data_IF_967057313212
#
_entry.id   IF_967057313212
#
_cell.length_a   1.000
_cell.length_b   1.000
_cell.length_c   1.000
_cell.angle_alpha   90.00
_cell.angle_beta   90.00
_cell.angle_gamma   90.00
#
_symmetry.space_group_name_H-M   'P 1'
#
loop_
_entity.id
_entity.type
_entity.pdbx_description
1 polymer ?
#
# COMPACT_ATOMS: atom_id res chain seq x y z
N UNK A 1 2.75 -8.90 -18.24
CA UNK A 1 1.79 -9.64 -18.85
C UNK A 1 0.95 -9.98 -17.86
N UNK A 2 -0.44 -9.83 -18.07
CA UNK A 2 -1.66 -10.06 -16.70
C UNK A 2 -2.09 -11.40 -17.70
N UNK A 3 -2.69 -12.46 -16.71
CA UNK A 3 -3.13 -13.62 -17.19
C UNK A 3 -4.52 -13.81 -16.62
N UNK A 4 -5.66 -14.30 -17.28
CA UNK A 4 -7.06 -14.71 -16.78
C UNK A 4 -6.69 -16.48 -16.19
N UNK A 5 -6.97 -16.57 -15.28
CA UNK A 5 -7.11 -18.02 -14.53
C UNK A 5 -8.22 -18.27 -14.12
N UNK A 6 -8.55 -19.79 -14.63
CA UNK A 6 -10.44 -20.14 -14.54
C UNK A 6 -9.73 -20.89 -13.09
N UNK A 7 -10.53 -20.27 -11.98
CA UNK A 7 -10.58 -20.63 -10.56
C UNK A 7 -12.05 -21.99 -9.88
N UNK A 8 -13.02 -21.88 -10.88
CA UNK A 8 -14.24 -22.94 -10.74
C UNK A 8 -13.51 -23.74 -11.14
N UNK A 9 -13.70 -24.67 -9.25
CA UNK A 9 -13.51 -25.90 -9.42
C UNK A 9 -14.60 -27.08 -10.37
N UNK A 10 -15.66 -26.39 -10.87
CA UNK A 10 -16.60 -27.22 -11.48
C UNK A 10 -16.07 -27.06 -13.29
N UNK A 11 -15.44 -25.98 -13.15
CA UNK A 11 -15.02 -25.59 -14.93
C UNK A 11 -14.42 -27.25 -15.50
N UNK A 12 -14.68 -27.75 -16.94
CA UNK A 12 -13.52 -28.05 -17.29
C UNK A 12 -12.04 -27.57 -17.97
N UNK A 13 -12.15 -26.10 -17.51
CA UNK A 13 -10.42 -25.54 -17.66
C UNK A 13 -10.07 -25.33 -16.44
N UNK A 14 -10.75 -25.55 -14.85
CA UNK A 14 -10.21 -25.62 -13.53
C UNK A 14 -8.62 -25.49 -13.92
N UNK A 15 -8.17 -24.25 -13.29
CA UNK A 15 -6.73 -24.42 -12.69
C UNK A 15 -5.76 -23.79 -14.47
N UNK A 16 -6.50 -23.65 -14.94
CA UNK A 16 -6.09 -23.61 -16.77
C UNK A 16 -5.91 -21.99 -17.43
N UNK A 17 -5.43 -21.68 -17.72
CA UNK A 17 -4.90 -20.07 -18.47
C UNK A 17 -6.28 -20.25 -19.60
N UNK A 18 -7.21 -19.03 -19.05
CA UNK A 18 -8.25 -18.67 -20.15
C UNK A 18 -7.62 -17.66 -21.58
N UNK A 19 -7.17 -16.78 -21.00
CA UNK A 19 -6.81 -15.73 -21.99
C UNK A 19 -5.20 -14.81 -21.28
N UNK A 20 -4.56 -14.47 -22.26
CA UNK A 20 -3.47 -13.60 -21.65
C UNK A 20 -3.42 -11.97 -22.65
N UNK A 21 -3.50 -10.76 -21.72
CA UNK A 21 -2.56 -9.87 -21.84
C UNK A 21 -1.14 -8.98 -21.97
N UNK A 22 -0.58 -9.59 -23.24
CA UNK A 22 1.15 -9.30 -23.09
C UNK A 22 1.60 -7.67 -23.20
N UNK A 23 2.28 -7.23 -22.53
CA UNK A 23 1.87 -5.94 -22.08
C UNK A 23 3.16 -5.32 -23.02
N UNK A 24 3.40 -4.23 -23.50
CA UNK A 24 4.19 -4.31 -24.92
C UNK A 24 6.09 -3.69 -24.40
N UNK A 25 5.70 -3.73 -23.11
CA UNK A 25 7.41 -3.02 -23.16
C UNK A 25 7.88 -3.91 -21.80
N UNK A 26 9.35 -3.92 -21.62
CA UNK A 26 10.11 -4.68 -20.70
C UNK A 26 10.28 -3.73 -19.55
N UNK A 27 10.78 -4.54 -18.67
CA UNK A 27 11.79 -3.66 -17.46
C UNK A 27 10.54 -3.24 -16.25
N UNK A 28 8.94 -3.37 -16.42
CA UNK A 28 7.94 -2.44 -16.05
C UNK A 28 7.57 -2.80 -14.25
N UNK A 29 8.40 -4.19 -14.16
CA UNK A 29 7.68 -4.60 -12.43
C UNK A 29 6.27 -3.72 -12.10
N UNK A 30 5.75 -4.75 -12.65
CA UNK A 30 4.38 -4.77 -12.22
C UNK A 30 4.41 -5.09 -11.14
N UNK A 31 3.40 -4.76 -10.19
CA UNK A 31 3.52 -4.98 -8.30
C UNK A 31 1.83 -5.56 -8.24
N UNK A 32 1.57 -4.03 -7.82
CA UNK A 32 -0.21 -4.12 -6.82
C UNK A 32 -0.72 -3.72 -8.41
N UNK A 33 -1.78 -4.30 -8.29
CA UNK A 33 -3.09 -4.16 -9.32
C UNK A 33 -4.53 -3.51 -8.39
N UNK A 34 -5.30 -2.56 -8.94
CA UNK A 34 -6.57 -2.27 -8.51
C UNK A 34 -7.72 -2.07 -9.63
N UNK A 35 -8.81 -2.05 -9.35
CA UNK A 35 -9.84 -2.07 -9.99
C UNK A 35 -10.57 -0.69 -10.25
N UNK A 36 -10.96 -0.61 -11.34
CA UNK A 36 -11.35 1.08 -12.14
C UNK A 36 -12.54 1.16 -11.19
N UNK A 37 -13.67 0.46 -10.53
CA UNK A 37 -14.70 0.62 -9.82
C UNK A 37 -14.65 -0.58 -8.70
N UNK A 38 -15.43 -0.47 -8.03
CA UNK A 38 -15.75 -1.27 -6.96
C UNK A 38 -16.84 -0.99 -5.78
N UNK A 39 -17.14 -1.63 -4.41
CA UNK A 39 -18.20 -1.19 -3.92
C UNK A 39 -18.38 0.00 -3.16
N UNK A 40 -17.50 0.76 -2.94
CA UNK A 40 -16.95 2.51 -2.89
C UNK A 40 -17.88 2.83 -3.28
N UNK A 41 -18.13 2.44 -5.33
CA UNK A 41 -19.38 3.09 -6.05
C UNK A 41 -20.89 2.73 -6.25
N UNK A 42 -21.22 2.24 -4.86
CA UNK A 42 -22.38 1.32 -4.30
C UNK A 42 -24.10 2.33 -5.09
N UNK A 43 -23.86 3.43 -5.11
CA UNK A 43 -24.76 4.56 -5.11
C UNK A 43 -24.54 4.94 -6.81
N UNK A 44 -24.01 4.43 -7.36
CA UNK A 44 -23.68 4.79 -9.14
C UNK A 44 -23.73 3.17 -9.67
N UNK A 45 -25.13 3.12 -10.21
CA UNK A 45 -25.55 1.70 -11.15
C UNK A 45 -24.17 1.60 -12.15
N UNK A 46 -24.28 2.74 -12.87
CA UNK A 46 -23.25 2.80 -13.56
C UNK A 46 -22.24 1.98 -13.77
N UNK A 47 -21.37 2.03 -12.17
CA UNK A 47 -20.08 1.75 -11.98
C UNK A 47 -19.95 0.82 -12.13
N UNK A 48 -18.81 -0.38 -13.00
CA UNK A 48 -18.44 -1.85 -13.58
C UNK A 48 -17.40 -1.76 -13.58
N UNK A 49 -17.05 -2.82 -12.98
CA UNK A 49 -15.47 -3.59 -12.60
C UNK A 49 -15.56 -3.92 -14.21
N UNK A 50 -14.31 -3.37 -14.87
CA UNK A 50 -14.38 -3.67 -16.41
C UNK A 50 -12.85 -3.71 -16.78
N UNK A 51 -12.33 -2.61 -15.88
CA UNK A 51 -10.66 -2.55 -16.30
C UNK A 51 -9.92 -3.35 -14.62
N UNK A 52 -8.78 -3.67 -15.12
CA UNK A 52 -7.59 -4.01 -13.89
C UNK A 52 -6.45 -3.03 -14.42
N UNK A 53 -6.40 -2.02 -13.43
CA UNK A 53 -5.19 -1.38 -13.40
C UNK A 53 -3.83 -1.81 -13.26
N UNK A 54 -2.85 -1.88 -13.58
CA UNK A 54 -1.35 -1.64 -13.22
C UNK A 54 -0.37 -1.14 -13.26
N UNK A 55 0.03 -0.85 -12.30
CA UNK A 55 0.97 0.44 -12.06
C UNK A 55 2.24 -0.51 -12.04
N UNK A 56 2.92 0.25 -12.58
CA UNK A 56 4.24 -0.16 -12.76
C UNK A 56 5.49 -0.04 -12.22
N UNK A 57 6.05 0.08 -10.98
CA UNK A 57 7.12 0.19 -10.33
C UNK A 57 8.57 0.87 -10.84
N UNK A 58 8.79 0.21 -11.87
CA UNK A 58 10.30 0.34 -12.08
C UNK A 58 10.26 1.51 -13.31
N UNK A 59 9.53 1.29 -14.21
CA UNK A 59 8.86 1.98 -15.72
C UNK A 59 8.31 3.43 -15.41
N UNK A 60 7.49 3.45 -14.45
CA UNK A 60 6.79 4.48 -14.01
C UNK A 60 5.48 4.44 -15.36
N UNK A 61 5.19 3.38 -15.86
CA UNK A 61 4.33 2.95 -16.66
C UNK A 61 2.76 2.56 -16.16
N UNK A 62 1.16 2.93 -16.58
CA UNK A 62 -0.03 3.01 -15.69
C UNK A 62 -0.37 1.95 -16.94
N UNK A 63 -0.66 0.32 -16.71
CA UNK A 63 -1.90 0.10 -18.22
C UNK A 63 -2.88 -0.09 -17.30
N UNK A 64 -4.13 0.03 -18.76
CA UNK A 64 -5.44 -0.08 -17.99
C UNK A 64 -5.77 -1.86 -19.13
N UNK A 65 -6.27 -2.43 -18.32
CA UNK A 65 -6.50 -3.52 -19.36
C UNK A 65 -8.07 -4.07 -19.00
N UNK A 66 -8.57 -4.02 -20.24
CA UNK A 66 -10.31 -4.65 -19.72
C UNK A 66 -10.57 -6.18 -19.67
N UNK A 67 -10.98 -6.23 -18.57
CA UNK A 67 -11.54 -7.42 -18.51
C UNK A 67 -12.58 -8.08 -18.26
N UNK A 68 -13.69 -7.68 -19.15
CA UNK A 68 -15.44 -7.38 -19.23
C UNK A 68 -15.47 -9.03 -19.74
N UNK A 69 -14.67 -9.76 -20.68
CA UNK A 69 -14.33 -10.96 -21.42
C UNK A 69 -13.26 -11.49 -20.63
N UNK A 70 -13.06 -12.57 -19.53
CA UNK A 70 -12.42 -12.94 -18.92
C UNK A 70 -11.45 -14.34 -20.30
N UNK A 71 -12.37 -14.40 -21.32
CA UNK A 71 -11.58 -15.24 -22.96
C UNK A 71 -11.11 -14.14 -23.46
N UNK A 72 -11.00 -13.06 -23.43
CA UNK A 72 -10.49 -11.61 -24.32
C UNK A 72 -10.20 -10.74 -23.17
N UNK A 73 -9.07 -10.92 -23.01
CA UNK A 73 -8.61 -9.92 -21.64
C UNK A 73 -8.08 -8.72 -22.78
N UNK A 74 -7.69 -7.39 -22.74
CA UNK A 74 -6.96 -6.88 -24.01
C UNK A 74 -6.23 -5.51 -23.36
N UNK A 75 -5.21 -5.00 -23.24
CA UNK A 75 -5.07 -3.21 -23.34
C UNK A 75 -5.77 -2.23 -23.98
N UNK A 76 -6.23 -1.61 -23.24
CA UNK A 76 -7.53 -0.36 -23.45
C UNK A 76 -6.56 0.54 -23.91
N UNK A 77 -5.91 1.26 -22.38
CA UNK A 77 -5.07 2.34 -22.31
C UNK A 77 -3.71 2.25 -21.56
N UNK A 78 -2.61 3.24 -22.07
CA UNK A 78 -1.19 2.99 -21.37
C UNK A 78 -1.52 4.69 -20.84
N UNK A 79 -0.88 5.36 -19.98
CA UNK A 79 -0.04 6.26 -19.08
C UNK A 79 1.08 6.24 -19.14
N UNK A 80 1.85 6.85 -20.14
CA UNK A 80 3.43 6.81 -19.87
C UNK A 80 4.08 7.14 -18.96
N UNK A 81 5.52 7.12 -18.91
CA UNK A 81 6.69 7.43 -17.85
C UNK A 81 6.33 9.34 -18.02
N UNK A 82 6.13 9.52 -19.62
CA UNK A 82 6.71 11.17 -19.38
C UNK A 82 5.17 11.92 -19.31
N UNK A 83 3.97 11.10 -19.45
CA UNK A 83 2.64 11.36 -18.85
C UNK A 83 2.99 12.05 -17.50
N UNK A 84 3.52 11.00 -16.51
CA UNK A 84 3.03 10.91 -15.10
C UNK A 84 4.61 12.10 -14.94
N UNK A 85 5.42 12.37 -15.47
CA UNK A 85 6.43 13.58 -15.26
C UNK A 85 5.80 14.74 -15.32
N UNK A 86 4.64 15.23 -15.88
CA UNK A 86 4.25 16.05 -15.72
C UNK A 86 3.59 16.49 -13.86
N UNK A 87 3.32 15.76 -13.48
CA UNK A 87 2.71 15.22 -12.36
C UNK A 87 3.57 15.43 -11.27
N UNK A 88 5.01 15.61 -11.52
CA UNK A 88 6.32 15.36 -10.80
C UNK A 88 6.00 13.87 -9.75
N UNK A 89 6.01 13.16 -10.67
CA UNK A 89 5.67 11.68 -9.90
C UNK A 89 6.47 10.62 -10.14
N UNK A 90 6.83 9.70 -9.84
CA UNK A 90 7.14 7.98 -10.39
C UNK A 90 6.43 7.09 -9.26
N UNK A 91 7.31 5.52 -9.82
CA UNK A 91 7.07 4.55 -9.31
C UNK A 91 5.61 4.22 -8.67
N UNK A 92 4.69 4.41 -9.41
CA UNK A 92 3.49 4.22 -8.65
C UNK A 92 2.89 3.03 -8.61
N UNK A 93 2.57 2.48 -7.05
CA UNK A 93 2.24 1.72 -6.34
C UNK A 93 0.79 1.06 -6.03
N UNK A 94 -0.11 1.09 -5.05
CA UNK A 94 -0.90 1.03 -4.94
C UNK A 94 -2.13 1.74 -5.85
N UNK A 95 -3.02 0.77 -6.06
CA UNK A 95 -3.95 1.86 -6.62
C UNK A 95 -5.52 1.26 -6.39
N UNK A 96 -6.85 2.24 -5.89
CA UNK A 96 -7.96 2.13 -5.42
C UNK A 96 -8.77 3.00 -6.03
N UNK A 97 -9.88 2.30 -6.41
CA UNK A 97 -11.37 3.08 -7.25
C UNK A 97 -12.04 3.94 -5.69
N UNK A 98 -12.37 4.95 -5.98
CA UNK A 98 -12.95 6.39 -5.39
C UNK A 98 -14.26 6.23 -5.41
N UNK A 99 -15.28 6.46 -3.87
CA UNK A 99 -16.45 6.88 -4.31
C UNK A 99 -17.20 7.67 -5.87
N UNK A 100 -16.26 8.65 -6.15
CA UNK A 100 -16.52 9.88 -6.93
C UNK A 100 -16.45 9.29 -8.30
N UNK A 101 -16.10 8.43 -8.24
CA UNK A 101 -15.75 7.56 -9.49
C UNK A 101 -14.45 7.67 -9.91
N UNK A 102 -13.90 8.88 -9.85
CA UNK A 102 -11.78 8.68 -9.98
C UNK A 102 -11.37 7.00 -9.22
N UNK A 103 -10.00 6.91 -9.82
CA UNK A 103 -8.70 6.58 -9.23
C UNK A 103 -7.70 7.19 -8.65
N UNK A 104 -7.43 6.36 -7.78
CA UNK A 104 -6.29 7.30 -6.93
C UNK A 104 -5.19 6.24 -7.02
N UNK A 105 -3.69 6.49 -7.32
CA UNK A 105 -2.87 5.84 -7.27
C UNK A 105 -1.83 6.28 -6.48
N UNK A 106 -0.86 5.83 -5.31
CA UNK A 106 0.07 6.10 -4.52
C UNK A 106 1.59 6.07 -5.19
N UNK A 107 2.00 7.38 -5.31
CA UNK A 107 3.29 7.21 -6.06
C UNK A 107 4.72 7.47 -5.05
N UNK A 108 5.72 6.77 -5.32
CA UNK A 108 6.91 6.78 -4.21
C UNK A 108 7.73 7.67 -4.41
N UNK A 109 7.87 8.23 -5.47
CA UNK A 109 9.04 9.58 -5.85
C UNK A 109 8.58 10.64 -6.64
N UNK A 110 9.45 11.32 -7.23
CA UNK A 110 9.19 12.91 -7.55
C UNK A 110 9.46 12.35 -9.25
N UNK A 111 9.79 13.07 -10.11
CA UNK A 111 10.12 12.85 -11.38
C UNK A 111 11.64 12.52 -11.74
N UNK A 112 12.24 12.82 -10.54
CA UNK A 112 13.60 12.24 -10.67
C UNK A 112 13.34 11.51 -9.87
N UNK A 113 12.85 10.19 -10.05
CA UNK A 113 12.95 9.11 -8.66
C UNK A 113 13.72 9.46 -7.21
N UNK A 114 13.91 10.81 -6.93
CA UNK A 114 14.14 11.42 -5.63
C UNK A 114 12.60 10.57 -4.27
N UNK A 115 13.32 10.58 -2.98
CA UNK A 115 12.20 10.88 -2.26
C UNK A 115 11.04 11.89 -2.30
N UNK A 116 9.46 11.28 -2.60
CA UNK A 116 8.56 12.24 -2.28
C UNK A 116 7.42 11.12 -2.69
N UNK A 117 6.26 11.37 -1.84
CA UNK A 117 5.21 10.55 -1.75
C UNK A 117 4.22 11.28 -1.90
N UNK A 118 2.93 10.84 -2.93
CA UNK A 118 2.35 11.79 -3.34
C UNK A 118 1.10 10.79 -3.63
N UNK A 119 -0.22 10.96 -4.19
CA UNK A 119 -1.38 10.26 -4.71
C UNK A 119 -1.94 11.37 -6.21
N UNK A 120 -1.79 10.37 -7.11
CA UNK A 120 -2.26 10.56 -8.32
C UNK A 120 -3.16 10.30 -8.52
N UNK A 121 -4.40 11.22 -8.99
CA UNK A 121 -6.05 11.55 -9.15
C UNK A 121 -5.80 10.66 -11.19
N UNK A 122 -7.16 9.69 -11.15
CA UNK A 122 -7.10 9.25 -12.56
C UNK A 122 -8.15 9.52 -12.63
N UNK A 123 -9.09 10.02 -13.78
CA UNK A 123 -10.25 9.70 -13.80
C UNK A 123 -10.57 8.04 -14.49
N UNK A 124 -11.80 7.76 -13.61
CA UNK A 124 -12.17 6.75 -13.86
C UNK A 124 -13.09 6.31 -15.15
N UNK A 125 -13.25 7.32 -16.30
CA UNK A 125 -13.96 6.80 -17.63
C UNK A 125 -12.59 6.97 -18.37
N UNK A 126 -11.92 7.96 -18.52
CA UNK A 126 -11.43 8.43 -19.73
C UNK A 126 -9.97 7.43 -19.47
N UNK A 127 -9.09 7.25 -17.87
CA UNK A 127 -8.02 6.73 -17.32
C UNK A 127 -6.94 8.02 -17.88
N UNK A 128 -7.19 9.44 -18.13
CA UNK A 128 -6.39 10.50 -17.88
C UNK A 128 -5.96 11.13 -16.58
N UNK A 129 -4.60 10.75 -16.60
CA UNK A 129 -4.11 11.76 -15.49
C UNK A 129 -5.01 12.87 -14.98
N UNK A 130 -5.32 13.33 -13.72
CA UNK A 130 -6.11 14.89 -13.39
C UNK A 130 -5.14 15.87 -12.73
N UNK A 131 -5.01 15.20 -11.52
CA UNK A 131 -4.16 16.07 -10.47
C UNK A 131 -3.67 14.83 -9.45
N UNK A 132 -3.06 15.84 -8.55
CA UNK A 132 -2.21 14.91 -7.32
C UNK A 132 -2.82 15.26 -6.14
N UNK A 133 -3.36 14.33 -5.37
CA UNK A 133 -4.42 14.55 -4.04
C UNK A 133 -3.70 15.59 -3.32
N UNK A 134 -2.83 15.72 -3.18
CA UNK A 134 -1.82 16.38 -1.91
C UNK A 134 -0.99 17.79 -3.00
N UNK A 135 -1.19 18.89 -2.88
CA UNK A 135 0.02 20.08 -2.99
C UNK A 135 0.65 19.44 -3.19
N UNK A 136 2.07 19.89 -4.28
CA UNK A 136 3.58 19.45 -4.21
C UNK A 136 4.40 20.40 -2.88
N UNK A 137 4.08 21.37 -2.03
CA UNK A 137 4.24 21.52 -1.05
C UNK A 137 4.20 20.83 0.44
N UNK A 138 3.10 19.65 0.54
CA UNK A 138 2.10 19.08 1.03
C UNK A 138 2.65 17.94 1.28
N UNK A 139 3.89 17.12 0.25
CA UNK A 139 4.00 16.24 -0.06
C UNK A 139 4.85 15.47 1.38
N UNK A 140 4.44 14.30 1.54
CA UNK A 140 5.56 13.26 2.47
C UNK A 140 6.79 13.23 1.80
N UNK A 141 7.92 12.83 2.79
CA UNK A 141 9.07 12.16 2.60
C UNK A 141 8.99 10.71 1.72
N UNK A 142 8.14 9.68 2.01
CA UNK A 142 7.95 8.86 1.07
C UNK A 142 6.47 8.50 1.10
N UNK A 143 6.34 6.94 0.27
CA UNK A 143 5.56 6.38 0.21
C UNK A 143 5.40 4.88 0.00
N UNK A 144 4.31 4.14 0.48
CA UNK A 144 4.09 2.84 -0.06
C UNK A 144 2.68 2.61 -0.22
N UNK A 145 2.03 2.12 0.57
CA UNK A 145 0.79 1.78 0.62
C UNK A 145 -0.09 3.06 1.25
N UNK A 146 -1.75 2.33 1.04
CA UNK A 146 -2.69 3.93 1.38
C UNK A 146 -4.10 2.78 1.58
N UNK A 147 -4.79 3.52 2.41
CA UNK A 147 -6.49 3.00 2.56
C UNK A 147 -7.42 4.07 3.14
N UNK A 148 -8.38 4.61 2.69
CA UNK A 148 -9.04 5.33 3.01
C UNK A 148 -10.51 5.01 4.19
N UNK A 149 -11.20 5.67 4.26
CA UNK A 149 -12.17 5.09 5.09
C UNK A 149 -13.69 6.71 5.02
N UNK A 150 -14.21 6.81 3.97
CA UNK A 150 -14.68 8.04 3.86
C UNK A 150 -15.72 8.06 4.89
N UNK A 151 -16.63 7.60 5.10
CA UNK A 151 -17.36 8.03 6.58
C UNK A 151 -16.75 7.78 7.61
N UNK A 152 -15.53 7.97 8.00
CA UNK A 152 -14.91 7.94 9.31
C UNK A 152 -14.03 9.59 8.65
N UNK A 153 -13.97 10.07 7.19
CA UNK A 153 -13.20 11.34 7.32
C UNK A 153 -11.48 10.84 7.42
N UNK A 154 -11.37 10.15 7.01
CA UNK A 154 -9.82 9.64 7.46
C UNK A 154 -9.46 8.37 6.36
N UNK A 155 -7.66 9.15 5.80
CA UNK A 155 -7.06 8.10 5.27
C UNK A 155 -5.78 8.08 5.81
N UNK A 156 -5.26 6.75 5.67
CA UNK A 156 -3.92 6.19 6.25
C UNK A 156 -2.93 6.11 4.79
N UNK A 157 -1.44 6.36 5.02
CA UNK A 157 -0.57 6.04 4.24
C UNK A 157 0.47 5.62 4.53
N UNK A 158 1.26 4.70 4.32
CA UNK A 158 2.79 4.38 4.73
C UNK A 158 3.66 4.73 4.05
N UNK A 159 5.22 4.51 4.44
CA UNK A 159 6.25 4.72 3.96
C UNK A 159 7.01 3.60 3.75
N UNK A 160 7.81 4.10 2.52
CA UNK A 160 9.11 2.72 2.11
C UNK A 160 10.42 3.49 1.71
N UNK A 161 10.76 3.96 0.48
CA UNK A 161 11.77 4.59 0.33
C UNK A 161 12.12 5.26 -0.91
N UNK A 162 12.93 6.04 -1.30
CA UNK A 162 12.92 6.30 -2.47
C UNK A 162 13.08 5.23 -3.67
N UNK A 163 12.72 5.63 -4.95
CA UNK A 163 12.72 4.82 -6.15
C UNK A 163 14.43 3.93 -6.50
N UNK A 164 15.33 5.31 -6.15
CA UNK A 164 16.27 5.24 -6.25
C UNK A 164 17.26 4.26 -5.66
N UNK A 165 17.01 4.48 -3.78
CA UNK A 165 17.30 3.35 -3.67
C UNK A 165 16.91 2.06 -3.38
N UNK A 166 15.33 1.73 -3.43
CA UNK A 166 14.71 0.58 -3.85
C UNK A 166 15.03 0.08 -5.19
N UNK A 167 15.13 0.40 -6.41
CA UNK A 167 15.74 0.16 -7.85
C UNK A 167 17.12 -0.77 -7.12
N UNK A 168 17.96 -0.15 -6.74
CA UNK A 168 19.27 -0.82 -6.02
C UNK A 168 19.66 -1.62 -5.28
N UNK A 169 18.56 -2.56 -4.50
CA UNK A 169 18.17 -3.41 -3.66
C UNK A 169 17.97 -3.02 -2.11
N UNK A 170 17.39 -3.31 -0.74
CA UNK A 170 17.70 -3.52 0.46
C UNK A 170 19.39 -2.97 0.95
N UNK A 171 19.64 -2.13 1.56
CA UNK A 171 20.87 -1.71 1.87
C UNK A 171 20.44 -1.53 3.52
N UNK A 172 21.21 -2.24 4.97
CA UNK A 172 21.32 -1.38 5.73
C UNK A 172 21.42 -0.79 6.23
N UNK A 173 22.78 -0.10 5.71
CA UNK A 173 23.55 1.05 6.19
C UNK A 173 22.71 2.23 5.60
N UNK A 174 21.32 2.01 4.46
CA UNK A 174 21.06 3.13 4.18
C UNK A 174 19.64 3.36 4.56
N UNK A 175 19.35 2.37 5.59
CA UNK A 175 18.02 2.31 6.39
C UNK A 175 19.15 3.22 7.55
N UNK A 176 19.87 2.96 8.43
CA UNK A 176 21.13 3.51 9.20
C UNK A 176 20.93 4.89 8.62
N UNK A 177 20.95 5.62 7.44
CA UNK A 177 21.22 7.20 6.98
C UNK A 177 19.59 7.35 6.91
N UNK A 178 18.68 6.69 6.74
CA UNK A 178 17.36 7.49 7.34
C UNK A 178 16.80 7.58 5.49
N UNK A 179 17.13 6.64 4.56
CA UNK A 179 16.83 6.36 3.29
C UNK A 179 15.69 5.86 3.00
N UNK A 180 15.25 5.32 3.67
CA UNK A 180 13.96 4.67 4.49
C UNK A 180 12.86 4.85 5.29
N UNK A 181 11.72 5.16 5.25
CA UNK A 181 10.54 5.32 6.32
C UNK A 181 9.86 4.86 7.58
N UNK A 182 9.84 5.60 7.85
CA UNK A 182 9.27 4.72 9.60
C UNK A 182 8.16 4.88 9.91
N UNK A 183 7.22 6.04 9.07
CA UNK A 183 6.01 6.68 9.38
C UNK A 183 4.68 6.22 8.60
N UNK A 184 3.69 6.77 9.64
CA UNK A 184 2.40 6.26 9.07
C UNK A 184 2.12 8.16 8.80
N UNK A 185 1.13 8.15 8.21
CA UNK A 185 0.42 9.46 8.06
C UNK A 185 -0.92 9.63 7.97
N UNK A 186 -1.97 10.37 8.98
CA UNK A 186 -2.56 10.01 8.90
C UNK A 186 -3.71 11.35 8.35
N UNK A 187 -4.25 11.52 7.11
CA UNK A 187 -5.54 12.45 6.53
C UNK A 187 -6.45 12.63 6.61
N UNK A 188 -6.82 13.97 6.87
CA UNK A 188 -8.47 14.29 6.75
C UNK A 188 -9.14 13.80 5.53
N UNK A 189 -9.60 13.37 5.36
CA UNK A 189 -10.25 12.57 3.68
C UNK A 189 -11.07 13.51 3.01
N UNK A 190 -11.65 14.67 3.47
CA UNK A 190 -12.78 15.31 3.00
C UNK A 190 -12.01 16.58 2.53
N UNK A 191 -10.82 17.08 3.39
CA UNK A 191 -9.85 18.43 3.02
C UNK A 191 -8.49 18.43 2.68
N UNK A 192 -8.10 16.60 2.36
CA UNK A 192 -6.77 16.60 1.29
C UNK A 192 -5.33 16.72 2.80
N UNK A 193 -6.12 16.76 4.10
CA UNK A 193 -4.96 17.36 5.10
C UNK A 193 -4.40 16.65 5.48
N UNK A 194 -3.27 16.30 5.88
CA UNK A 194 -2.17 15.65 6.68
C UNK A 194 -2.69 16.14 8.40
N UNK A 195 -3.09 15.49 8.62
CA UNK A 195 -3.21 15.98 10.57
C UNK A 195 -2.14 15.36 11.02
N UNK A 196 -1.36 14.48 11.00
CA UNK A 196 -0.53 13.51 11.56
C UNK A 196 0.11 12.95 10.95
N UNK A 197 1.98 12.91 11.38
CA UNK A 197 2.32 11.88 11.28
C UNK A 197 2.80 11.18 12.50
N UNK A 198 2.50 9.60 12.35
CA UNK A 198 2.90 8.44 13.62
C UNK A 198 4.19 8.11 13.22
N UNK A 199 5.47 8.51 13.94
CA UNK A 199 6.63 7.70 13.54
C UNK A 199 6.63 6.71 14.41
N UNK A 200 7.32 5.27 13.65
CA UNK A 200 7.71 4.02 14.52
C UNK A 200 8.88 3.97 14.74
N UNK A 201 8.96 3.29 15.89
CA UNK A 201 10.47 2.80 16.15
C UNK A 201 11.05 2.04 15.39
N UNK A 202 12.41 2.70 14.88
CA UNK A 202 12.72 2.45 13.56
C UNK A 202 13.12 0.06 13.77
N UNK A 203 13.62 0.36 15.07
CA UNK A 203 13.78 -1.24 15.68
C UNK A 203 12.59 -1.85 16.10
N UNK A 204 11.25 -1.66 15.54
CA UNK A 204 10.05 -2.13 15.76
C UNK A 204 8.81 -2.23 14.36
N UNK A 205 9.27 -1.71 13.67
CA UNK A 205 8.46 -0.78 13.01
C UNK A 205 9.07 -0.12 11.40
N UNK A 206 10.26 -0.10 11.36
CA UNK A 206 10.98 0.34 10.23
C UNK A 206 10.18 -0.43 8.84
N UNK A 207 10.17 0.76 7.75
CA UNK A 207 9.29 0.48 6.15
C UNK A 207 8.12 -0.36 6.68
N UNK A 208 6.92 0.64 6.90
CA UNK A 208 5.45 0.10 7.28
C UNK A 208 5.12 -0.23 5.76
N UNK A 209 4.78 -1.08 5.53
CA UNK A 209 4.00 -1.49 4.66
C UNK A 209 2.67 -1.45 4.09
N UNK A 210 1.70 -2.70 4.38
CA UNK A 210 0.47 -2.70 3.88
C UNK A 210 -0.12 -2.02 5.04
N UNK A 211 -1.21 -1.37 4.76
CA UNK A 211 -2.60 -0.67 5.41
C UNK A 211 -3.81 -1.27 4.93
N UNK A 212 -4.27 -1.95 6.70
CA UNK A 212 -5.36 -2.75 6.18
C UNK A 212 -6.42 -2.16 7.47
N UNK A 213 -7.32 -2.15 6.72
CA UNK A 213 -8.66 -1.32 7.84
C UNK A 213 -9.09 -2.76 8.33
N UNK A 214 -9.81 -2.95 9.47
CA UNK A 214 -10.59 -3.89 9.60
C UNK A 214 -11.79 -4.18 9.03
N UNK A 215 -12.33 -4.83 8.33
CA UNK A 215 -13.48 -5.47 7.44
C UNK A 215 -14.71 -5.78 8.80
N UNK A 216 -14.83 -5.11 9.86
CA UNK A 216 -16.31 -5.53 10.78
C UNK A 216 -17.68 -4.58 10.50
N UNK A 217 -18.18 -4.98 9.59
CA UNK A 217 -19.30 -4.96 9.69
C UNK A 217 -20.56 -4.94 10.72
N UNK A 218 -19.85 -5.36 11.43
CA UNK A 218 -20.48 -6.00 13.22
C UNK A 218 -19.96 -4.88 14.25
N UNK A 219 -19.12 -3.94 13.79
CA UNK A 219 -18.42 -2.82 14.71
C UNK A 219 -19.55 -1.46 14.69
N UNK A 220 -20.26 -1.18 14.27
CA UNK A 220 -21.43 -0.43 14.16
C UNK A 220 -21.68 0.39 15.90
N UNK A 221 -21.40 -0.52 16.77
CA UNK A 221 -21.30 -0.23 17.83
C UNK A 221 -20.56 0.03 18.67
N UNK A 222 -19.02 0.34 18.67
CA UNK A 222 -17.83 0.82 18.42
C UNK A 222 -17.42 1.55 18.23
N UNK A 223 -17.42 3.08 18.47
CA UNK A 223 -16.12 4.17 17.78
C UNK A 223 -14.94 4.21 17.79
N UNK A 224 -14.47 2.90 17.61
CA UNK A 224 -12.97 2.49 17.46
C UNK A 224 -13.01 1.99 16.04
N UNK A 225 -11.53 3.15 15.42
CA UNK A 225 -11.49 2.75 13.96
C UNK A 225 -10.14 1.49 14.25
N UNK A 226 -9.70 0.79 13.90
CA UNK A 226 -8.53 -0.25 13.85
C UNK A 226 -7.99 -0.20 12.35
N UNK A 227 -6.41 -0.04 12.82
CA UNK A 227 -6.00 -0.21 10.78
C UNK A 227 -4.94 -1.33 11.22
N UNK A 228 -4.88 -2.09 10.66
CA UNK A 228 -3.61 -3.12 11.09
C UNK A 228 -2.59 -2.66 10.42
N UNK A 229 -1.19 -2.37 10.11
CA UNK A 229 -0.12 -2.12 9.60
C UNK A 229 1.09 -3.32 9.41
N UNK A 230 1.55 -3.97 8.07
CA UNK A 230 2.65 -5.10 8.20
C UNK A 230 4.02 -4.12 8.19
N UNK A 231 4.81 -4.22 9.20
CA UNK A 231 5.89 -3.59 8.71
C UNK A 231 7.27 -4.47 9.18
N UNK A 232 8.49 -4.53 8.80
CA UNK A 232 9.23 -5.15 9.09
C UNK A 232 10.64 -4.81 10.56
N UNK A 233 10.95 -5.46 11.09
CA UNK A 233 11.68 -5.31 12.29
C UNK A 233 13.46 -5.84 11.88
N UNK A 234 14.08 -4.47 11.40
CA UNK A 234 15.54 -4.65 11.95
C UNK A 234 15.99 -4.86 12.52
N UNK A 235 16.25 -6.19 12.65
CA UNK A 235 17.81 -6.77 13.31
C UNK A 235 18.86 -6.38 13.10
N UNK A 236 19.20 -4.99 14.03
CA UNK A 236 20.73 -4.08 13.87
C UNK A 236 21.64 -5.21 14.80
N UNK A 237 22.39 -5.43 13.66
CA UNK A 237 23.37 -6.62 14.47
C UNK A 237 24.24 -5.80 15.87
N UNK A 238 24.34 -5.81 17.31
CA UNK A 238 25.16 -5.56 17.94
C UNK A 238 27.13 -5.77 17.50
N UNK A 239 27.48 -4.77 17.56
CA UNK A 239 29.13 -5.05 17.31
C UNK A 239 29.40 -5.73 18.33
N UNK A 240 29.68 -7.48 17.42
CA UNK A 240 29.52 -8.34 18.31
C UNK A 240 31.84 -7.59 18.74
N UNK A 241 32.04 -7.51 20.16
CA UNK A 241 33.63 -7.88 20.19
C UNK A 241 33.58 -9.22 20.13
N UNK A 242 35.01 -8.88 18.81
CA UNK A 242 35.72 -10.21 18.40
C UNK A 242 35.68 -11.29 18.99
N UNK A 243 35.26 -11.72 17.98
CA UNK A 243 35.23 -13.32 18.28
C UNK A 243 35.48 -13.94 16.82
N UNK A 244 36.64 -14.80 16.63
CA UNK A 244 37.04 -15.12 15.63
C UNK A 244 36.44 -15.75 14.80
N UNK A 245 35.76 -15.64 13.30
CA UNK A 245 35.36 -17.18 12.91
C UNK A 245 34.13 -16.36 11.80
N UNK A 246 34.19 -16.57 10.53
CA UNK A 246 33.31 -16.21 9.56
C UNK A 246 32.42 -17.15 9.37
N UNK A 247 30.90 -16.62 10.19
CA UNK A 247 29.34 -17.13 9.82
C UNK A 247 28.94 -16.13 9.43
N UNK A 248 28.25 -16.25 8.09
CA UNK A 248 27.44 -15.51 7.74
C UNK A 248 26.45 -15.20 8.35
N UNK A 249 25.98 -13.65 8.76
CA UNK A 249 24.58 -13.39 9.59
C UNK A 249 23.63 -13.44 8.32
N UNK A 250 22.79 -14.55 8.25
CA UNK A 250 21.32 -14.28 7.78
C UNK A 250 20.57 -13.45 8.65
N UNK A 251 20.35 -12.26 8.05
CA UNK A 251 18.90 -11.12 8.32
C UNK A 251 17.72 -11.91 8.72
N UNK A 252 17.09 -12.16 9.46
CA UNK A 252 15.65 -12.89 9.53
C UNK A 252 14.68 -11.25 9.59
N UNK A 253 14.16 -10.88 8.29
CA UNK A 253 12.88 -10.26 8.54
C UNK A 253 11.89 -10.91 9.27
N UNK A 254 11.27 -10.20 10.35
CA UNK A 254 10.39 -10.40 11.06
C UNK A 254 9.37 -9.69 10.58
N UNK A 255 8.21 -10.33 10.06
CA UNK A 255 6.87 -9.17 9.46
C UNK A 255 6.43 -8.81 11.27
N UNK A 256 6.18 -7.59 11.47
CA UNK A 256 5.16 -7.31 12.92
C UNK A 256 3.51 -6.45 12.26
N UNK A 257 2.77 -6.78 12.87
CA UNK A 257 1.67 -6.31 12.97
C UNK A 257 1.47 -4.93 13.90
N UNK A 258 1.08 -3.85 13.33
CA UNK A 258 0.80 -2.92 14.04
C UNK A 258 -0.36 -2.67 14.19
N UNK A 259 -1.13 -2.38 15.28
CA UNK A 259 -2.32 -1.97 15.62
C UNK A 259 -2.59 -0.24 16.44
N UNK A 260 -3.40 0.30 15.19
CA UNK A 260 -3.73 2.01 15.68
C UNK A 260 -5.07 1.80 15.87
N UNK A 261 -5.12 2.00 17.11
CA UNK A 261 -6.53 1.78 17.63
C UNK A 261 -6.93 3.52 18.74
N UNK A 262 -8.04 4.16 18.23
CA UNK A 262 -8.62 5.01 19.15
C UNK A 262 -8.96 4.42 20.74
N UNK A 263 -8.24 4.76 21.61
CA UNK A 263 -8.12 4.19 23.13
C UNK A 263 -8.93 5.15 24.24
N UNK A 264 -9.74 4.45 24.61
CA UNK A 264 -9.61 4.32 25.90
C UNK A 264 -10.39 3.00 26.77
N UNK A 265 -9.87 2.83 27.89
CA UNK A 265 -9.57 1.84 28.36
C UNK A 265 -8.73 0.78 28.28
N UNK A 266 -8.17 -0.02 29.29
CA UNK A 266 -6.62 -1.32 28.82
C UNK A 266 -7.58 -2.39 30.07
N UNK A 267 -7.38 -3.59 29.22
CA UNK A 267 -6.48 -4.53 30.00
C UNK A 267 -5.64 -5.68 30.05
N UNK A 268 -5.26 -5.90 30.68
CA UNK A 268 -3.81 -6.80 30.73
C UNK A 268 -4.12 -8.34 30.51
N UNK A 269 -3.41 -8.86 29.23
CA UNK A 269 -3.66 -10.44 29.53
C UNK A 269 -2.82 -11.11 28.62
N UNK A 270 -2.13 -11.92 29.08
CA UNK A 270 -0.35 -12.68 28.42
C UNK A 270 -1.11 -14.02 28.35
N UNK A 271 -0.91 -14.44 26.68
CA UNK A 271 -0.60 -15.76 26.57
C UNK A 271 0.71 -16.29 25.76
N UNK A 272 1.15 -17.22 25.87
CA UNK A 272 2.00 -17.79 25.04
C UNK A 272 1.64 -18.37 23.78
N UNK A 273 2.18 -18.65 22.23
CA UNK A 273 2.61 -19.16 21.28
C UNK A 273 2.17 -20.37 21.34
N UNK A 274 1.17 -21.09 20.84
CA UNK A 274 1.40 -22.87 20.46
C UNK A 274 1.50 -22.84 19.41
N UNK A 275 1.83 -23.11 18.48
CA UNK A 275 2.07 -23.74 16.67
C UNK A 275 1.06 -24.52 17.04
N UNK A 276 -0.12 -24.62 15.76
CA UNK A 276 -0.58 -25.51 14.93
C UNK A 276 -1.92 -24.26 14.59
N UNK A 277 -2.12 -24.87 12.95
CA UNK A 277 -2.64 -24.00 11.94
C UNK A 277 -3.92 -23.49 12.57
N UNK A 278 -3.73 -21.83 11.33
CA UNK A 278 -5.35 -21.39 11.31
C UNK A 278 -5.54 -20.06 12.50
N UNK A 279 -5.70 -18.70 12.10
CA UNK A 279 -5.75 -17.79 12.36
C UNK A 279 -4.65 -17.41 13.28
N UNK A 280 -3.85 -16.64 12.71
CA UNK A 280 -2.78 -15.24 13.63
C UNK A 280 -3.66 -14.12 14.36
N UNK A 281 -4.64 -14.37 15.40
CA UNK A 281 -5.15 -13.43 16.20
C UNK A 281 -3.84 -12.65 16.85
N UNK A 282 -3.89 -11.42 16.25
CA UNK A 282 -2.57 -10.59 17.03
C UNK A 282 -3.35 -9.90 18.20
N UNK A 283 -3.35 -10.45 19.38
CA UNK A 283 -3.37 -9.99 20.62
C UNK A 283 -1.80 -9.23 21.15
N UNK A 284 -2.57 -7.77 20.56
CA UNK A 284 -1.06 -7.26 20.75
C UNK A 284 -1.04 -6.69 22.79
N UNK A 285 -0.07 -6.64 23.31
CA UNK A 285 -0.23 -6.03 24.04
C UNK A 285 1.13 -5.15 23.80
N UNK A 286 0.66 -3.96 23.16
CA UNK A 286 1.75 -2.60 23.46
C UNK A 286 1.36 -1.54 24.54
N UNK A 287 1.84 -1.20 25.55
CA UNK A 287 1.60 -0.15 26.66
C UNK A 287 1.53 1.20 25.31
N UNK A 288 0.50 1.61 25.08
CA UNK A 288 0.13 2.51 24.27
C UNK A 288 -0.49 3.67 25.13
N UNK A 289 -0.21 4.28 26.01
CA UNK A 289 -0.89 5.66 26.92
C UNK A 289 -0.97 6.78 25.76
N UNK A 290 -2.74 6.72 25.89
CA UNK A 290 -3.05 8.38 25.19
C UNK A 290 -2.95 8.25 24.10
N UNK A 291 -3.67 8.14 22.78
CA UNK A 291 -4.16 8.82 21.59
C UNK A 291 -5.80 8.67 21.35
N UNK A 292 -6.08 9.89 21.44
CA UNK A 292 -7.75 11.08 20.96
C UNK A 292 -8.16 11.03 22.01
N UNK A 293 -8.33 12.52 22.55
CA UNK A 293 -9.45 13.08 23.43
C UNK A 293 -8.80 14.64 23.19
N UNK A 294 -9.50 15.36 22.73
CA UNK A 294 -9.89 16.91 21.82
C UNK A 294 -9.20 16.85 20.56
N UNK A 295 -9.99 17.42 19.31
CA UNK A 295 -11.25 18.29 19.56
C UNK A 295 -11.58 18.07 17.81
#
# INVERSE_FOLDING_TARGET
MLVAIDVDEESDTFCQILSKCVLPYVGDEVHHTGWNACSSCHDKPSAKRTHIILPCLNSSRIYFVNVEDERNIRLDKIISPEELQNYNASFPHTCHCLADGNIMINTCGDGNNNNKGNFLLIDGKTFEPKDCYLEDSKSVPFSYDYWYQPRRDVMISSEWGSPKRIKEGFDPTDLAKGNYGHSVHVYKWSTHEKLKTIELPICDGALPFEVRYFLFIYCLTAHKLAVQICSSAAVVPEPLQRRVGAVPIRAKAVERCICLTSASSCFAGSIQARSDESLCICRMRFGLKHILTEA
#
